data_IF_835358058548
#
_entry.id   IF_835358058548
#
_cell.length_a   1.000
_cell.length_b   1.000
_cell.length_c   1.000
_cell.angle_alpha   90.00
_cell.angle_beta   90.00
_cell.angle_gamma   90.00
#
_symmetry.space_group_name_H-M   'P 1'
#
loop_
_entity.id
_entity.type
_entity.pdbx_description
1 polymer ?
#
# COMPACT_ATOMS: atom_id res chain seq x y z
N UNK A 1 0.52 -21.59 12.86
CA UNK A 1 0.03 -20.37 11.91
C UNK A 1 -0.40 -20.09 10.86
N UNK A 2 -1.48 -20.21 9.76
CA UNK A 2 -1.68 -20.46 8.21
C UNK A 2 -1.36 -19.55 7.76
N UNK A 3 -0.89 -20.00 6.27
CA UNK A 3 -0.07 -19.45 5.45
C UNK A 3 -0.54 -17.98 4.61
N UNK A 4 -1.80 -17.58 5.52
CA UNK A 4 -2.80 -16.71 4.75
C UNK A 4 -2.67 -14.91 5.73
N UNK A 5 -1.91 -14.85 6.84
CA UNK A 5 -1.89 -13.96 7.71
C UNK A 5 -3.45 -13.05 7.59
N UNK A 6 -4.19 -14.32 8.07
CA UNK A 6 -5.72 -14.09 8.50
C UNK A 6 -6.36 -13.72 7.25
N UNK A 7 -5.80 -12.91 6.24
CA UNK A 7 -6.86 -12.93 4.97
C UNK A 7 -7.53 -14.06 4.29
N UNK A 8 -8.41 -13.77 3.91
CA UNK A 8 -9.26 -14.77 2.82
C UNK A 8 -8.92 -14.68 1.53
N UNK A 9 -9.12 -16.09 1.30
CA UNK A 9 -8.60 -16.34 -0.28
C UNK A 9 -8.89 -15.38 -1.32
N UNK A 10 -10.48 -15.09 -1.18
CA UNK A 10 -10.55 -13.79 -1.95
C UNK A 10 -9.91 -12.48 -1.81
N UNK A 11 -10.00 -12.24 -0.74
CA UNK A 11 -8.74 -11.22 -0.41
C UNK A 11 -7.83 -11.22 -0.84
N UNK A 12 -6.83 -11.99 -0.97
CA UNK A 12 -5.50 -12.70 -1.65
C UNK A 12 -5.53 -12.43 -3.07
N UNK A 13 -6.60 -12.99 -3.69
CA UNK A 13 -6.61 -12.71 -5.25
C UNK A 13 -7.35 -11.26 -5.38
N UNK A 14 -7.84 -10.77 -4.95
CA UNK A 14 -7.70 -9.23 -5.19
C UNK A 14 -6.64 -8.44 -4.76
N UNK A 15 -5.62 -8.69 -3.61
CA UNK A 15 -4.59 -7.83 -3.50
C UNK A 15 -3.72 -8.68 -4.67
N UNK A 16 -3.35 -9.87 -5.01
CA UNK A 16 -2.26 -10.19 -5.85
C UNK A 16 -2.95 -9.66 -7.23
N UNK A 17 -4.20 -9.44 -7.59
CA UNK A 17 -4.88 -8.95 -9.40
C UNK A 17 -4.75 -7.61 -9.47
N UNK A 18 -4.56 -6.57 -8.11
CA UNK A 18 -4.99 -5.39 -8.61
C UNK A 18 -3.70 -4.60 -7.82
N UNK A 19 -2.65 -5.16 -6.63
CA UNK A 19 -2.72 -4.18 -5.71
C UNK A 19 -0.94 -4.53 -5.70
N UNK A 20 -0.35 -5.33 -5.63
CA UNK A 20 0.94 -6.13 -5.80
C UNK A 20 1.76 -5.58 -6.88
N UNK A 21 2.75 -5.10 -6.76
CA UNK A 21 3.94 -4.81 -7.63
C UNK A 21 4.65 -6.14 -8.32
N UNK A 22 4.67 -5.44 -9.33
CA UNK A 22 5.44 -6.17 -9.80
C UNK A 22 6.48 -5.75 -10.90
N UNK A 23 7.63 -6.05 -11.35
CA UNK A 23 8.46 -5.72 -11.96
C UNK A 23 8.39 -5.40 -13.38
N UNK A 24 9.07 -4.84 -14.24
CA UNK A 24 9.17 -4.81 -15.90
C UNK A 24 9.19 -6.05 -16.68
N UNK A 25 9.98 -7.04 -15.98
CA UNK A 25 9.33 -8.78 -16.66
C UNK A 25 7.91 -9.36 -16.16
N UNK A 26 7.27 -8.40 -15.61
CA UNK A 26 5.52 -9.24 -14.74
C UNK A 26 5.95 -9.95 -13.77
N UNK A 27 6.97 -10.09 -13.71
CA UNK A 27 7.11 -10.82 -11.67
C UNK A 27 6.62 -9.76 -10.74
N UNK A 28 5.86 -10.75 -9.68
CA UNK A 28 5.71 -10.36 -8.44
C UNK A 28 6.71 -9.76 -7.46
N UNK A 29 6.65 -8.50 -7.19
CA UNK A 29 7.90 -7.95 -5.89
C UNK A 29 7.56 -8.39 -4.88
N UNK A 30 5.85 -7.91 -4.93
CA UNK A 30 4.75 -8.39 -3.65
C UNK A 30 4.59 -9.65 -3.39
N UNK A 31 4.68 -10.84 -2.41
CA UNK A 31 4.77 -12.09 -2.17
C UNK A 31 3.57 -12.34 -1.77
N UNK A 32 3.42 -11.62 -0.53
CA UNK A 32 2.58 -11.54 0.43
C UNK A 32 1.64 -10.15 0.76
N UNK A 33 0.25 -10.00 1.68
CA UNK A 33 0.18 -8.64 2.03
C UNK A 33 0.80 -8.08 2.62
N UNK A 34 1.42 -8.80 3.44
CA UNK A 34 2.85 -7.71 4.55
C UNK A 34 3.74 -6.93 3.34
N UNK A 35 4.05 -7.68 2.50
CA UNK A 35 5.10 -7.06 1.33
C UNK A 35 4.45 -5.33 0.78
N UNK A 36 3.31 -5.90 -0.12
CA UNK A 36 1.98 -4.29 -0.08
C UNK A 36 2.16 -3.43 0.84
N UNK A 37 1.66 -3.92 2.27
CA UNK A 37 1.59 -2.72 3.29
C UNK A 37 3.01 -2.01 4.23
N UNK A 38 4.15 -3.13 3.90
CA UNK A 38 5.16 -2.92 4.02
C UNK A 38 6.04 -1.59 3.02
N UNK A 39 5.71 -2.05 1.95
CA UNK A 39 6.02 -1.00 1.24
C UNK A 39 5.07 0.30 0.65
N UNK A 40 3.52 0.18 1.39
CA UNK A 40 2.75 1.32 1.71
C UNK A 40 3.54 2.35 2.31
N UNK A 41 3.25 1.57 4.01
CA UNK A 41 3.47 2.18 4.72
C UNK A 41 5.30 2.93 4.53
N UNK A 42 6.18 2.37 4.83
CA UNK A 42 7.29 3.03 3.99
C UNK A 42 7.18 4.10 3.24
N UNK A 43 6.55 4.13 2.18
CA UNK A 43 6.54 4.75 1.34
C UNK A 43 5.86 6.38 1.59
N UNK A 44 4.60 6.07 2.83
CA UNK A 44 4.28 6.98 3.23
C UNK A 44 4.66 7.95 4.34
N UNK A 45 5.36 7.07 5.16
CA UNK A 45 6.69 7.32 6.16
C UNK A 45 7.37 8.18 6.06
N UNK A 46 8.21 8.54 4.24
CA UNK A 46 9.14 9.01 4.59
C UNK A 46 9.03 10.57 3.81
N UNK A 47 8.16 10.89 4.28
CA UNK A 47 6.96 12.25 4.50
C UNK A 47 7.81 13.04 6.01
N UNK A 48 7.96 11.94 6.62
CA UNK A 48 8.32 12.67 8.14
C UNK A 48 10.05 12.93 7.91
N UNK A 49 10.23 13.78 9.00
CA UNK A 49 11.24 15.18 8.48
C UNK A 49 12.25 14.25 9.27
N UNK A 50 12.57 13.30 9.81
CA UNK A 50 13.90 12.42 10.54
C UNK A 50 13.74 10.91 10.29
N UNK A 51 14.82 10.31 9.64
CA UNK A 51 14.82 9.19 9.57
C UNK A 51 14.17 8.45 11.27
N UNK A 52 14.77 8.82 12.09
CA UNK A 52 14.22 8.11 13.18
C UNK A 52 12.64 8.07 12.88
N UNK A 53 11.56 9.27 13.16
CA UNK A 53 10.51 9.06 12.94
C UNK A 53 9.67 8.68 11.39
N UNK A 54 10.49 8.51 10.55
CA UNK A 54 9.97 7.87 9.24
C UNK A 54 9.92 6.40 9.50
N UNK A 55 11.48 5.53 10.28
CA UNK A 55 11.30 4.18 10.98
C UNK A 55 10.36 4.17 12.23
N UNK A 56 9.50 4.69 12.64
CA UNK A 56 8.27 4.83 13.87
C UNK A 56 7.09 4.83 13.12
N UNK A 57 7.04 5.76 12.06
CA UNK A 57 5.40 5.44 11.74
C UNK A 57 5.39 4.81 10.44
N UNK A 58 6.20 4.12 9.91
CA UNK A 58 6.55 3.28 8.63
C UNK A 58 6.31 1.77 9.57
N UNK A 59 6.54 1.68 10.79
CA UNK A 59 6.01 0.41 11.58
C UNK A 59 4.50 0.60 11.70
N UNK A 60 3.87 2.01 12.61
CA UNK A 60 2.80 1.88 12.96
C UNK A 60 1.90 2.04 12.22
N UNK A 61 2.03 2.10 10.56
CA UNK A 61 1.43 2.17 9.94
C UNK A 61 1.34 1.11 9.33
N UNK A 62 2.01 -0.03 9.15
CA UNK A 62 2.62 -1.45 8.64
C UNK A 62 1.64 -2.33 9.78
N UNK A 63 1.27 -1.69 11.08
CA UNK A 63 0.54 -2.33 12.17
C UNK A 63 -0.76 -2.30 11.87
N UNK A 64 -1.50 -0.84 11.54
CA UNK A 64 -2.54 -0.66 11.42
C UNK A 64 -3.17 -1.18 10.23
N UNK A 65 -2.49 -1.46 8.78
CA UNK A 65 -2.86 -1.85 7.75
C UNK A 65 -2.63 -3.90 8.04
N UNK A 66 -1.70 -4.05 8.67
CA UNK A 66 -1.47 -5.49 8.66
C UNK A 66 -2.89 -6.26 9.58
N UNK A 67 -3.63 -5.47 10.43
CA UNK A 67 -4.66 -5.61 11.32
C UNK A 67 -6.37 -5.80 10.69
N UNK A 68 -5.69 -4.58 9.71
CA UNK A 68 -7.27 -4.18 8.99
C UNK A 68 -7.88 -3.29 10.04
N UNK A 69 -7.06 -2.37 10.64
CA UNK A 69 -7.68 -1.27 11.56
C UNK A 69 -8.18 -0.18 10.57
N UNK A 70 -6.96 -0.02 9.54
CA UNK A 70 -6.79 1.28 8.74
C UNK A 70 -6.92 0.69 7.23
N UNK A 71 -7.32 1.40 6.07
CA UNK A 71 -6.64 1.32 4.88
C UNK A 71 -6.55 2.86 4.15
N UNK A 72 -5.71 3.02 3.38
CA UNK A 72 -5.72 3.81 2.34
C UNK A 72 -6.48 3.59 1.18
N UNK A 73 -6.47 4.46 0.22
CA UNK A 73 -7.75 3.96 -0.57
C UNK A 73 -7.01 3.59 -1.96
N UNK A 74 -7.85 2.91 -2.57
CA UNK A 74 -6.96 2.47 -3.65
C UNK A 74 -5.57 3.14 -4.56
N UNK A 75 -6.11 4.08 -4.98
CA UNK A 75 -4.72 4.73 -5.66
C UNK A 75 -3.47 4.46 -4.78
N UNK A 76 -3.66 5.13 -2.97
CA UNK A 76 -2.76 4.65 -2.60
C UNK A 76 -1.78 2.93 -2.30
N UNK A 77 -2.84 2.31 -1.94
CA UNK A 77 -2.31 0.50 -2.19
C UNK A 77 -1.83 0.43 -3.74
N UNK A 78 -2.34 0.86 -4.84
CA UNK A 78 -1.17 0.28 -6.01
C UNK A 78 -0.36 1.72 -6.41
N UNK A 79 -0.74 2.91 -6.04
CA UNK A 79 0.59 3.58 -6.36
C UNK A 79 2.06 4.26 -5.26
N UNK A 80 1.54 3.73 -4.24
CA UNK A 80 3.14 3.61 -3.36
C UNK A 80 4.40 3.26 -4.02
N UNK A 81 5.21 4.07 -4.18
CA UNK A 81 6.04 3.91 -5.03
C UNK A 81 6.30 3.88 -6.36
N UNK A 82 5.23 4.11 -6.86
CA UNK A 82 5.21 3.71 -8.50
C UNK A 82 4.83 5.29 -9.30
N UNK A 83 5.96 6.07 -8.82
CA UNK A 83 5.25 7.56 -9.54
C UNK A 83 4.32 7.92 -10.07
N UNK A 84 3.05 7.37 -8.86
CA UNK A 84 1.74 7.85 -9.44
C UNK A 84 0.92 8.06 -8.37
N UNK A 85 -0.25 9.25 -8.74
CA UNK A 85 -0.87 10.04 -7.67
C UNK A 85 -1.14 9.19 -7.17
N UNK A 86 -1.60 9.32 -5.37
CA UNK A 86 -2.23 8.61 -4.50
C UNK A 86 -3.77 9.21 -3.90
N UNK A 87 -4.42 10.39 -4.55
CA UNK A 87 -5.53 10.69 -4.51
C UNK A 87 -6.13 9.92 -5.07
N UNK A 88 -7.65 10.06 -4.87
CA UNK A 88 -9.11 8.82 -5.37
C UNK A 88 -9.70 10.20 -6.26
N UNK A 89 -10.01 11.39 -5.31
CA UNK A 89 -11.21 12.22 -5.83
C UNK A 89 -10.45 13.55 -6.44
N UNK A 90 -11.15 14.31 -7.55
CA UNK A 90 -10.73 15.37 -8.65
C UNK A 90 -11.74 16.34 -8.48
N UNK A 91 -11.95 17.35 -8.75
CA UNK A 91 -12.60 18.35 -8.98
C UNK A 91 -12.16 19.22 -9.60
N UNK A 92 -12.89 19.09 -11.12
CA UNK A 92 -12.24 20.38 -12.08
C UNK A 92 -13.41 21.39 -12.37
N UNK A 93 -12.86 22.82 -12.46
CA UNK A 93 -13.45 23.83 -12.70
C UNK A 93 -14.05 23.64 -14.27
N UNK A 94 -15.39 23.67 -15.11
CA UNK A 94 -15.72 24.06 -15.91
C UNK A 94 -15.89 25.32 -16.85
N UNK A 95 -15.37 25.74 -17.59
CA UNK A 95 -15.48 27.10 -17.45
C UNK A 95 -16.72 27.36 -18.68
N UNK A 96 -17.54 28.45 -18.80
CA UNK A 96 -18.17 28.53 -19.97
C UNK A 96 -18.05 28.36 -21.28
#
# INVERSE_FOLDING_TARGET
MTATNGFSQNALRILKARYFMKNEKGEFLDKAPSDLFRRVARFVASAEGTKKEEEHWAHKFFEVMIARDFFPNSPTLTGAGRQMCLSACFVLPIED
#
